data_IF_222841073558
#
_entry.id   IF_222841073558
#
_cell.length_a   1.000
_cell.length_b   1.000
_cell.length_c   1.000
_cell.angle_alpha   90.00
_cell.angle_beta   90.00
_cell.angle_gamma   90.00
#
_symmetry.space_group_name_H-M   'P 1'
#
loop_
_entity.id
_entity.type
_entity.pdbx_description
1 polymer ?
#
# COMPACT_ATOMS: atom_id res chain seq x y z
N UNK A 1 27.80 0.95 -6.30
CA UNK A 1 26.44 0.57 -5.59
C UNK A 1 25.59 1.73 -5.73
N UNK A 2 24.22 0.81 -6.13
CA UNK A 2 23.16 1.42 -6.27
C UNK A 2 22.48 1.74 -5.04
N UNK A 3 22.11 3.28 -5.23
CA UNK A 3 21.24 3.83 -4.16
C UNK A 3 19.92 3.15 -3.65
N UNK A 4 19.62 2.70 -2.44
CA UNK A 4 18.77 2.14 -1.97
C UNK A 4 16.97 2.35 -2.62
N UNK A 5 16.57 1.53 -3.27
CA UNK A 5 15.31 1.87 -3.38
C UNK A 5 14.50 2.41 -2.34
N UNK A 6 13.11 3.20 -3.04
CA UNK A 6 12.35 3.38 -2.21
C UNK A 6 11.35 2.88 -1.38
N UNK A 7 10.86 2.93 -0.42
CA UNK A 7 9.65 1.99 0.25
C UNK A 7 8.59 3.32 0.18
N UNK A 8 7.38 2.87 -0.65
CA UNK A 8 6.24 3.51 -1.11
C UNK A 8 5.18 2.79 -0.37
N UNK A 9 4.67 3.81 0.51
CA UNK A 9 2.84 3.00 0.92
C UNK A 9 1.76 3.72 0.51
N UNK A 10 0.92 3.25 -0.12
CA UNK A 10 -0.17 3.67 -0.98
C UNK A 10 -1.28 2.97 0.13
N UNK A 11 -2.23 3.63 0.73
CA UNK A 11 -3.55 3.83 1.51
C UNK A 11 -4.43 4.80 1.17
N UNK A 12 -5.69 4.22 1.52
CA UNK A 12 -7.01 4.82 1.24
C UNK A 12 -8.40 3.77 1.14
N UNK A 13 -9.51 4.65 1.52
CA UNK A 13 -10.75 3.81 1.53
C UNK A 13 -10.69 2.56 0.23
N UNK A 14 -11.69 1.70 1.35
CA UNK A 14 -11.93 0.70 0.14
C UNK A 14 -12.77 1.04 -1.34
N UNK A 15 -12.33 1.06 -2.33
CA UNK A 15 -13.24 1.59 -3.71
C UNK A 15 -12.74 2.84 -3.68
N UNK A 16 -11.72 3.18 -2.92
CA UNK A 16 -10.64 4.97 -4.05
C UNK A 16 -10.07 4.42 -5.12
N UNK A 17 -9.68 2.92 -5.64
CA UNK A 17 -9.17 3.03 -7.29
C UNK A 17 -7.80 2.74 -6.88
N UNK A 18 -7.17 2.40 -5.17
CA UNK A 18 -5.63 1.81 -5.19
C UNK A 18 -4.83 1.06 -5.95
N UNK A 19 -5.73 -0.09 -5.97
CA UNK A 19 -5.20 -1.28 -7.02
C UNK A 19 -5.07 -1.08 -8.20
N UNK A 20 -5.76 -0.28 -9.28
CA UNK A 20 -5.68 0.52 -10.46
C UNK A 20 -4.50 1.18 -10.53
N UNK A 21 -4.77 2.81 -9.83
CA UNK A 21 -3.57 3.27 -9.60
C UNK A 21 -1.92 2.14 -9.38
N UNK A 22 -2.10 1.71 -8.96
CA UNK A 22 -0.70 0.70 -8.13
C UNK A 22 -0.20 -0.05 -9.54
N UNK A 23 -1.37 -0.63 -10.27
CA UNK A 23 -1.20 -1.27 -11.59
C UNK A 23 -0.46 -0.30 -12.54
N UNK A 24 -1.45 0.81 -12.89
CA UNK A 24 -0.30 2.01 -14.01
C UNK A 24 0.87 2.27 -13.67
N UNK A 25 0.89 2.50 -12.71
CA UNK A 25 2.37 2.83 -11.93
C UNK A 25 3.20 1.96 -12.51
N UNK A 26 2.71 0.81 -12.01
CA UNK A 26 3.98 -0.32 -12.11
C UNK A 26 4.31 -0.71 -13.40
N UNK A 27 2.95 -0.01 -14.75
CA UNK A 27 3.95 -0.64 -16.33
C UNK A 27 5.10 0.87 -16.63
N UNK A 28 4.43 1.89 -15.96
CA UNK A 28 5.81 3.06 -16.47
C UNK A 28 7.10 3.15 -15.74
N UNK A 29 6.92 2.27 -14.82
CA UNK A 29 8.02 2.43 -13.66
C UNK A 29 8.64 0.43 -13.46
N UNK A 30 9.97 0.45 -14.67
CA UNK A 30 10.11 -0.98 -14.23
C UNK A 30 10.78 -1.65 -12.87
N UNK A 31 11.76 -0.40 -12.40
CA UNK A 31 12.17 -0.48 -10.91
C UNK A 31 10.98 -0.61 -9.46
N UNK A 32 9.61 -0.89 -10.19
CA UNK A 32 8.83 -0.79 -8.83
C UNK A 32 8.68 -2.20 -8.96
N UNK A 33 8.39 -2.66 -8.07
CA UNK A 33 8.19 -3.80 -6.80
C UNK A 33 6.55 -3.86 -6.46
N UNK A 34 5.62 -4.73 -6.55
CA UNK A 34 4.73 -4.60 -5.80
C UNK A 34 5.05 -5.83 -4.55
N UNK A 35 4.63 -5.27 -3.62
CA UNK A 35 5.10 -6.62 -2.66
C UNK A 35 3.59 -7.43 -2.65
N UNK A 36 4.19 -8.79 -2.73
CA UNK A 36 2.91 -9.35 -2.24
C UNK A 36 2.85 -9.73 -0.86
N UNK A 37 1.58 -9.17 -0.11
CA UNK A 37 1.17 -9.54 1.28
C UNK A 37 1.15 -11.10 1.86
N UNK A 38 1.46 -11.57 2.63
CA UNK A 38 0.79 -12.65 3.38
C UNK A 38 -0.53 -12.71 3.96
N UNK A 39 -1.26 -13.37 3.93
CA UNK A 39 -2.67 -14.13 4.68
C UNK A 39 -2.91 -15.24 5.00
N UNK A 40 -3.85 -15.25 6.11
CA UNK A 40 -4.46 -16.40 7.01
C UNK A 40 -5.94 -16.81 6.01
N UNK A 41 -6.00 -15.96 5.15
CA UNK A 41 -7.26 -16.45 4.39
C UNK A 41 -7.14 -17.27 3.10
N UNK A 42 -8.24 -18.33 2.78
CA UNK A 42 -7.59 -19.29 2.15
C UNK A 42 -8.02 -18.71 0.50
N UNK A 43 -7.40 -19.12 -0.31
CA UNK A 43 -6.87 -18.43 -1.93
C UNK A 43 -8.87 -18.42 -2.33
N UNK A 44 -8.82 -17.22 -2.88
CA UNK A 44 -10.06 -17.17 -4.14
C UNK A 44 -10.03 -17.70 -5.25
N UNK A 45 -11.13 -18.35 -5.90
CA UNK A 45 -11.12 -18.81 -7.08
C UNK A 45 -9.95 -17.85 -8.54
N UNK A 46 -8.98 -18.28 -9.16
CA UNK A 46 -8.29 -17.34 -9.66
C UNK A 46 -6.60 -16.97 -8.94
N UNK A 47 -7.25 -16.98 -7.78
CA UNK A 47 -5.90 -16.65 -6.89
C UNK A 47 -4.82 -17.21 -6.74
N UNK A 48 -3.47 -16.76 -6.89
CA UNK A 48 -2.16 -17.56 -7.26
C UNK A 48 -1.32 -17.20 -6.23
N UNK A 49 -0.65 -18.40 -5.60
CA UNK A 49 0.45 -18.35 -4.45
C UNK A 49 1.36 -17.73 -5.42
N UNK A 50 1.79 -16.41 -4.18
CA UNK A 50 3.08 -15.88 -4.48
C UNK A 50 2.95 -14.42 -5.80
N UNK A 51 1.74 -14.60 -5.94
CA UNK A 51 1.05 -13.16 -7.02
C UNK A 51 0.13 -12.67 -6.20
N UNK A 52 -0.74 -12.85 -6.12
CA UNK A 52 -1.89 -12.02 -5.55
C UNK A 52 -1.56 -12.18 -4.00
N UNK A 53 -1.10 -13.10 -3.24
CA UNK A 53 -0.86 -13.61 -1.82
C UNK A 53 -0.26 -14.66 -1.60
N UNK A 54 0.73 -14.36 0.03
CA UNK A 54 0.89 -15.38 0.33
C UNK A 54 0.28 -16.26 0.98
N UNK A 55 -0.11 -17.66 0.95
CA UNK A 55 -1.69 -18.11 2.09
C UNK A 55 -0.80 -18.88 2.32
N UNK A 56 -1.08 -18.93 4.26
CA UNK A 56 -0.62 -19.17 5.27
C UNK A 56 -1.58 -19.97 6.10
N UNK A 57 -1.42 -20.88 6.94
CA UNK A 57 -1.97 -21.37 8.39
C UNK A 57 -1.99 -20.25 9.43
N UNK A 58 -2.82 -20.21 10.06
CA UNK A 58 -3.31 -19.61 10.93
C UNK A 58 -1.72 -19.63 11.75
N UNK A 59 -1.65 -20.83 12.37
CA UNK A 59 -0.31 -21.06 13.00
C UNK A 59 1.38 -20.82 12.64
N UNK A 60 1.23 -21.09 11.64
CA UNK A 60 2.54 -20.52 10.53
C UNK A 60 2.93 -19.06 10.72
N UNK A 61 1.67 -18.19 10.67
CA UNK A 61 1.34 -16.78 10.51
C UNK A 61 1.58 -16.08 12.16
N UNK A 62 0.81 -16.98 12.58
CA UNK A 62 1.66 -16.85 14.49
C UNK A 62 2.80 -17.08 14.81
N UNK A 63 3.60 -17.89 13.88
CA UNK A 63 4.60 -18.38 14.19
C UNK A 63 5.95 -17.32 13.65
N UNK A 64 5.23 -16.57 12.81
CA UNK A 64 6.07 -15.50 11.99
C UNK A 64 5.77 -14.26 12.65
N UNK A 65 4.78 -14.10 13.43
CA UNK A 65 4.60 -12.91 13.90
C UNK A 65 5.41 -12.83 14.84
N UNK A 66 6.10 -13.84 16.12
CA UNK A 66 6.36 -13.90 17.45
C UNK A 66 7.91 -13.68 16.73
N UNK A 67 8.71 -13.78 15.91
CA UNK A 67 9.90 -13.86 15.23
C UNK A 67 10.22 -12.66 14.88
N UNK A 68 9.31 -11.39 15.04
CA UNK A 68 9.06 -9.91 14.24
C UNK A 68 9.29 -10.35 12.86
N UNK A 69 8.52 -11.09 12.17
CA UNK A 69 8.98 -11.26 10.36
C UNK A 69 8.51 -10.75 9.57
N UNK A 70 7.35 -8.95 9.90
CA UNK A 70 6.81 -8.42 9.59
C UNK A 70 6.77 -7.01 9.69
N UNK A 71 6.72 -6.49 8.26
CA UNK A 71 7.06 -4.75 8.71
C UNK A 71 5.56 -4.84 9.14
N UNK A 72 4.38 -5.15 8.84
CA UNK A 72 2.93 -4.31 9.72
C UNK A 72 2.27 -5.78 9.03
N UNK A 73 1.33 -5.88 9.80
CA UNK A 73 0.28 -6.85 10.03
C UNK A 73 -0.95 -5.67 10.55
N UNK A 74 -2.45 -6.96 10.14
CA UNK A 74 -3.74 -6.15 10.69
C UNK A 74 -4.33 -7.72 10.47
N UNK A 75 -5.15 -7.57 11.35
CA UNK A 75 -6.35 -8.56 11.70
C UNK A 75 -7.34 -8.27 11.07
N UNK A 76 -8.41 -8.67 9.74
CA UNK A 76 -9.55 -8.12 9.00
C UNK A 76 -10.49 -9.10 9.18
N UNK A 77 -11.40 -8.70 9.90
CA UNK A 77 -12.42 -10.16 10.49
C UNK A 77 -11.24 -11.03 11.19
N UNK A 78 -11.60 -12.37 10.11
CA UNK A 78 -10.83 -13.16 10.61
C UNK A 78 -9.66 -13.97 10.66
N UNK A 79 -9.15 -13.01 9.51
CA UNK A 79 -7.98 -13.69 8.88
C UNK A 79 -6.76 -12.23 9.25
N UNK A 80 -5.61 -12.74 9.30
CA UNK A 80 -4.50 -12.01 9.02
C UNK A 80 -4.17 -11.78 7.71
N UNK A 81 -3.58 -10.49 7.55
CA UNK A 81 -2.81 -9.76 6.68
C UNK A 81 -1.49 -9.55 6.82
N UNK A 82 -0.22 -8.85 6.42
CA UNK A 82 1.07 -9.22 6.47
C UNK A 82 1.89 -8.84 5.58
N UNK A 83 2.65 -8.08 5.26
CA UNK A 83 3.91 -7.65 4.49
C UNK A 83 5.35 -8.52 4.77
N UNK A 84 5.86 -9.46 4.58
CA UNK A 84 6.95 -9.82 4.74
C UNK A 84 7.98 -9.19 4.64
N UNK A 85 8.47 -8.99 5.98
CA UNK A 85 9.87 -7.54 6.70
C UNK A 85 11.22 -8.20 5.04
N UNK A 86 11.68 -9.30 5.74
CA UNK A 86 12.84 -9.55 4.82
C UNK A 86 12.87 -9.35 3.68
N UNK A 87 11.81 -9.86 2.86
CA UNK A 87 11.77 -10.07 1.81
C UNK A 87 11.61 -8.27 0.71
N UNK A 88 11.19 -7.29 1.77
CA UNK A 88 11.06 -5.60 1.38
C UNK A 88 12.50 -5.79 1.39
N UNK A 89 12.96 -6.00 2.37
CA UNK A 89 14.25 -5.50 2.62
C UNK A 89 15.42 -5.62 1.84
N UNK A 90 15.58 -7.09 1.12
CA UNK A 90 16.10 -7.52 0.33
C UNK A 90 15.70 -6.85 -1.32
N UNK A 91 14.50 -6.31 -1.27
CA UNK A 91 14.73 -5.86 -2.90
C UNK A 91 14.53 -4.16 -2.48
N UNK A 92 14.70 -3.64 -1.85
CA UNK A 92 15.23 -2.13 -1.13
C UNK A 92 16.68 -1.98 -1.57
N UNK A 93 17.70 -2.82 -0.70
CA UNK A 93 18.73 -3.15 -0.58
C UNK A 93 19.70 -3.23 -1.92
N UNK A 94 18.94 -4.50 -2.60
CA UNK A 94 19.13 -4.27 -4.42
C UNK A 94 18.59 -3.12 -5.34
N UNK A 95 18.13 -1.46 -4.46
CA UNK A 95 18.03 -0.90 -5.71
C UNK A 95 16.42 -0.90 -6.36
N UNK A 96 15.92 -2.07 -5.77
CA UNK A 96 14.62 -1.57 -6.51
C UNK A 96 13.76 -1.29 -5.75
N UNK A 97 12.84 -0.08 -5.79
CA UNK A 97 11.53 0.44 -5.09
C UNK A 97 10.37 -0.78 -4.87
N UNK A 98 9.75 -0.54 -3.60
CA UNK A 98 8.78 -1.42 -3.34
C UNK A 98 7.52 -1.33 -2.85
N UNK A 99 6.27 -1.29 -3.60
CA UNK A 99 5.32 -0.77 -2.97
C UNK A 99 3.99 -1.42 -2.64
N UNK A 100 4.01 -1.27 -1.33
CA UNK A 100 2.82 -1.35 -0.20
C UNK A 100 1.59 -1.04 -0.54
N UNK A 101 0.49 -1.49 -1.44
CA UNK A 101 -0.81 -1.61 -1.05
C UNK A 101 -1.30 -1.91 0.39
N UNK A 102 -1.69 -1.24 1.04
CA UNK A 102 -2.06 -1.75 2.77
C UNK A 102 -3.01 -0.53 3.54
N UNK A 103 -3.65 -1.03 4.28
CA UNK A 103 -4.97 -0.51 5.21
C UNK A 103 -4.38 0.78 5.95
N UNK A 104 -4.97 1.62 6.75
CA UNK A 104 -4.07 2.71 7.23
C UNK A 104 -3.10 2.13 8.47
N UNK A 105 -3.85 1.26 9.30
CA UNK A 105 -3.62 0.60 10.07
C UNK A 105 -1.83 -0.39 10.17
N UNK A 106 -1.98 -0.57 9.26
CA UNK A 106 -0.41 -1.37 8.30
C UNK A 106 0.41 -0.26 8.31
N UNK A 107 -0.39 1.11 7.23
CA UNK A 107 0.35 2.18 7.15
C UNK A 107 1.07 2.85 8.40
N UNK A 108 0.27 3.15 9.13
CA UNK A 108 1.03 3.57 10.44
C UNK A 108 1.82 2.81 11.36
N UNK A 109 1.88 1.74 11.30
CA UNK A 109 3.29 0.36 12.14
C UNK A 109 4.01 0.99 10.63
N UNK A 110 3.96 0.58 9.34
CA UNK A 110 5.10 1.55 8.55
C UNK A 110 5.84 2.11 9.51
N UNK A 111 5.22 3.73 9.19
CA UNK A 111 5.68 4.45 9.28
C UNK A 111 6.04 5.12 10.88
N UNK A 112 6.06 4.15 11.57
CA UNK A 112 6.45 3.99 13.22
C UNK A 112 8.26 3.42 13.04
N UNK A 113 8.10 2.20 11.99
CA UNK A 113 9.28 1.42 11.79
C UNK A 113 10.17 2.46 10.21
N UNK A 114 9.91 3.02 9.71
CA UNK A 114 10.51 3.26 8.49
C UNK A 114 9.94 4.59 8.16
N UNK A 115 10.43 5.14 8.39
CA UNK A 115 10.32 7.06 8.55
C UNK A 115 10.23 8.02 7.62
N UNK A 116 11.47 6.94 6.81
CA UNK A 116 11.92 7.44 5.29
C UNK A 116 10.90 7.00 4.21
N UNK A 117 9.89 6.05 4.42
CA UNK A 117 9.41 5.87 3.30
C UNK A 117 8.34 6.74 2.73
N UNK A 118 7.80 6.62 1.80
CA UNK A 118 6.61 7.48 0.74
C UNK A 118 5.60 7.44 1.41
N UNK A 119 4.74 7.80 1.89
CA UNK A 119 3.13 7.63 2.58
C UNK A 119 1.98 8.40 1.25
N UNK A 120 1.62 7.86 0.78
CA UNK A 120 0.53 8.52 -0.30
C UNK A 120 -0.80 8.00 0.25
N UNK A 121 -1.98 8.98 0.72
CA UNK A 121 -3.24 8.52 0.73
C UNK A 121 -4.03 9.05 -0.56
N UNK A 122 -4.95 8.27 -1.22
CA UNK A 122 -5.26 8.21 -2.15
C UNK A 122 -6.90 8.06 -1.77
N UNK A 123 -7.39 9.27 -2.13
CA UNK A 123 -9.01 9.53 -2.01
C UNK A 123 -9.87 9.64 -3.17
N UNK A 124 -11.57 9.16 -3.14
CA UNK A 124 -12.26 9.25 -4.13
C UNK A 124 -12.68 10.68 -4.30
N UNK A 125 -12.98 11.60 -5.14
CA UNK A 125 -13.52 12.93 -5.15
C UNK A 125 -14.79 13.11 -4.48
N UNK A 126 -15.72 12.57 -3.99
CA UNK A 126 -16.46 12.57 -3.01
C UNK A 126 -16.88 11.12 -1.83
N UNK A 127 -17.88 11.62 -1.05
CA UNK A 127 -18.14 10.06 -0.20
C UNK A 127 -19.25 9.64 -0.92
N UNK A 128 -19.54 11.03 -2.25
CA UNK A 128 -21.39 10.12 -2.94
C UNK A 128 -20.70 8.89 -3.70
N UNK A 129 -19.51 9.84 -4.89
CA UNK A 129 -18.62 8.86 -5.59
C UNK A 129 -18.44 7.62 -5.17
N UNK A 130 -17.44 7.39 -4.29
CA UNK A 130 -17.27 6.09 -2.92
C UNK A 130 -18.01 5.72 -2.93
N UNK A 131 -19.57 6.05 -2.38
CA UNK A 131 -21.04 5.20 -2.25
C UNK A 131 -21.11 4.60 -3.58
N UNK A 132 -21.08 5.04 -4.81
CA UNK A 132 -21.35 5.01 -6.07
C UNK A 132 -20.45 3.75 -6.57
N UNK A 133 -18.94 4.12 -6.28
CA UNK A 133 -17.95 2.92 -6.78
C UNK A 133 -18.57 1.92 -5.89
N UNK A 134 -18.63 2.16 -4.79
CA UNK A 134 -18.91 0.72 -4.05
C UNK A 134 -19.74 -0.21 -3.65
N UNK A 135 -21.32 0.27 -4.43
CA UNK A 135 -22.55 0.16 -5.15
C UNK A 135 -21.69 -0.96 -6.54
N UNK A 136 -21.92 -0.55 -7.39
CA UNK A 136 -21.45 -0.64 -9.02
C UNK A 136 -20.87 -1.94 -8.93
N UNK A 137 -20.19 -2.42 -7.74
CA UNK A 137 -18.97 -3.64 -7.36
C UNK A 137 -20.02 -4.87 -7.56
N UNK A 138 -21.43 -4.31 -6.93
CA UNK A 138 -22.26 -5.48 -6.93
C UNK A 138 -21.91 -6.76 -5.75
N UNK A 139 -20.88 -6.82 -5.41
CA UNK A 139 -20.48 -7.70 -4.53
C UNK A 139 -20.68 -8.11 -2.96
N UNK A 140 -21.16 -6.92 -2.69
CA UNK A 140 -21.37 -6.17 -1.06
C UNK A 140 -22.63 -5.99 -0.86
N UNK A 141 -23.59 -6.63 0.16
CA UNK A 141 -24.79 -6.08 0.72
C UNK A 141 -24.79 -4.62 1.40
N UNK A 142 -25.73 -3.81 1.25
CA UNK A 142 -26.06 -2.51 1.56
C UNK A 142 -25.30 -2.15 3.23
N UNK A 143 -25.47 -3.36 4.23
CA UNK A 143 -24.83 -3.13 5.19
C UNK A 143 -23.35 -3.46 5.45
N UNK A 144 -22.89 -3.80 4.37
CA UNK A 144 -21.38 -4.07 4.96
C UNK A 144 -21.16 -2.52 3.73
N UNK A 145 -21.62 -1.84 2.41
CA UNK A 145 -21.71 -0.98 1.93
C UNK A 145 -21.43 0.45 3.21
N UNK A 146 -22.36 0.42 4.25
CA UNK A 146 -22.98 1.65 5.03
C UNK A 146 -21.41 1.52 5.91
N UNK A 147 -21.16 0.21 6.68
CA UNK A 147 -20.04 0.15 7.23
C UNK A 147 -18.37 0.27 6.36
N UNK A 148 -18.43 0.38 5.32
CA UNK A 148 -17.19 0.91 4.57
C UNK A 148 -16.83 2.55 4.31
N UNK A 149 -18.30 2.78 4.08
CA UNK A 149 -18.36 4.33 4.22
C UNK A 149 -18.20 5.00 5.64
N UNK A 150 -18.57 4.58 6.81
CA UNK A 150 -18.13 4.76 7.88
C UNK A 150 -16.95 4.75 7.95
N UNK A 151 -16.24 3.61 8.06
CA UNK A 151 -15.04 3.83 8.38
C UNK A 151 -13.66 4.38 7.34
N UNK A 152 -14.29 4.58 6.09
CA UNK A 152 -13.85 5.81 5.29
C UNK A 152 -13.94 6.95 5.50
N UNK A 153 -15.08 7.61 6.20
CA UNK A 153 -14.81 8.89 7.02
C UNK A 153 -14.20 8.71 8.40
N UNK A 154 -14.03 7.89 8.91
CA UNK A 154 -12.94 7.90 10.13
C UNK A 154 -11.34 7.84 9.86
N UNK A 155 -10.95 7.18 8.56
CA UNK A 155 -9.95 7.16 7.93
C UNK A 155 -9.51 8.18 7.35
N UNK A 156 -10.42 9.21 7.22
CA UNK A 156 -10.27 10.52 6.12
C UNK A 156 -9.89 11.57 7.08
N UNK A 157 -9.96 10.81 8.50
CA UNK A 157 -9.29 12.06 9.65
C UNK A 157 -7.84 11.36 9.99
N UNK A 158 -7.48 10.44 9.57
CA UNK A 158 -5.99 10.50 9.55
C UNK A 158 -5.08 10.64 8.39
N UNK A 159 -5.90 11.17 7.16
CA UNK A 159 -4.74 11.80 6.00
C UNK A 159 -3.84 12.46 6.06
N UNK A 160 -4.10 13.06 7.25
CA UNK A 160 -2.40 14.10 7.88
C UNK A 160 -1.58 13.74 8.32
N UNK A 161 -1.72 12.33 8.91
CA UNK A 161 -0.62 11.62 8.91
C UNK A 161 0.41 10.98 7.69
N UNK A 162 -0.19 11.75 6.47
CA UNK A 162 0.22 11.11 4.93
C UNK A 162 1.33 12.02 4.65
N UNK A 163 2.25 12.01 4.07
CA UNK A 163 3.28 12.53 3.28
C UNK A 163 2.24 13.63 1.70
N UNK A 164 1.59 13.14 1.21
CA UNK A 164 1.02 13.39 0.29
C UNK A 164 -0.67 12.92 0.36
N UNK A 165 -1.40 13.60 -0.65
CA UNK A 165 -2.39 13.13 -0.87
C UNK A 165 -3.30 13.09 -2.09
N UNK A 166 -3.63 12.00 -2.87
CA UNK A 166 -4.12 12.17 -3.97
C UNK A 166 -5.53 11.71 -4.34
N UNK A 167 -6.18 13.13 -5.30
CA UNK A 167 -7.71 12.73 -5.21
C UNK A 167 -7.56 11.85 -6.90
N UNK A 168 -8.04 10.80 -6.73
CA UNK A 168 -8.57 9.54 -7.77
C UNK A 168 -9.69 10.24 -8.56
N UNK A 169 -10.25 11.57 -9.10
CA UNK A 169 -11.64 11.87 -10.00
C UNK A 169 -11.48 11.33 -11.28
N UNK A 170 -10.00 11.38 -12.02
CA UNK A 170 -9.55 10.46 -13.11
C UNK A 170 -8.53 9.80 -13.19
N UNK A 171 -8.60 8.80 -13.54
CA UNK A 171 -7.53 7.67 -13.34
C UNK A 171 -6.43 7.64 -14.20
N UNK A 172 -6.32 8.24 -14.80
CA UNK A 172 -4.98 8.85 -16.13
C UNK A 172 -4.00 9.88 -15.00
N UNK A 173 -4.85 10.79 -14.43
CA UNK A 173 -4.00 12.33 -13.78
C UNK A 173 -4.06 11.64 -12.42
N UNK A 174 -4.87 10.92 -11.82
CA UNK A 174 -4.24 10.39 -10.37
C UNK A 174 -2.77 9.68 -10.80
N UNK A 175 -3.16 8.35 -11.46
CA UNK A 175 -1.50 7.28 -12.13
C UNK A 175 -0.53 8.58 -12.14
N UNK A 176 -0.71 9.69 -12.68
CA UNK A 176 0.55 10.64 -12.99
C UNK A 176 0.96 11.35 -11.81
N UNK A 177 -0.04 12.07 -11.02
CA UNK A 177 0.53 12.51 -9.85
C UNK A 177 1.28 11.47 -9.20
N UNK A 178 0.92 10.51 -9.08
CA UNK A 178 1.35 9.43 -8.04
C UNK A 178 2.49 9.11 -8.92
N UNK A 179 2.91 8.88 -9.78
CA UNK A 179 4.50 8.70 -10.94
C UNK A 179 5.19 10.07 -10.42
N UNK A 180 4.51 11.07 -10.46
CA UNK A 180 5.24 12.23 -10.35
C UNK A 180 5.72 12.63 -8.89
N UNK A 181 5.42 12.43 -8.05
CA UNK A 181 5.55 11.99 -6.71
C UNK A 181 6.91 11.18 -5.96
N UNK A 182 6.90 10.09 -6.86
CA UNK A 182 7.97 8.91 -6.83
C UNK A 182 9.30 9.49 -7.54
N UNK A 183 9.08 10.29 -8.75
CA UNK A 183 9.86 10.36 -9.10
C UNK A 183 10.89 11.84 -8.52
N UNK A 184 10.21 12.63 -7.77
CA UNK A 184 9.93 13.86 -7.04
C UNK A 184 11.01 13.27 -5.55
N UNK A 185 10.44 12.21 -4.92
CA UNK A 185 11.04 11.33 -3.91
C UNK A 185 12.38 10.64 -4.55
N UNK A 186 12.42 10.49 -5.38
CA UNK A 186 14.09 9.84 -5.67
C UNK A 186 14.98 10.94 -5.88
N UNK A 187 14.46 12.34 -6.03
CA UNK A 187 15.74 13.21 -6.23
C UNK A 187 16.06 13.74 -4.80
N UNK A 188 15.54 13.49 -4.40
CA UNK A 188 15.82 14.21 -2.59
C UNK A 188 16.97 14.21 -2.45
N UNK A 189 17.80 15.27 -1.70
CA UNK A 189 18.92 15.14 -1.41
C UNK A 189 19.76 14.06 -0.29
N UNK A 190 19.01 13.72 0.53
CA UNK A 190 18.67 13.10 1.40
C UNK A 190 18.64 11.25 1.16
N UNK A 191 18.24 11.36 0.14
CA UNK A 191 18.41 9.75 -0.92
C UNK A 191 19.63 9.51 -1.97
N UNK A 192 19.87 10.90 -2.17
CA UNK A 192 20.80 10.57 -3.39
C UNK A 192 22.65 10.77 -2.08
N UNK A 193 23.19 10.18 -2.48
CA UNK A 193 24.91 9.61 -2.41
C UNK A 193 25.95 10.58 -2.65
N UNK A 194 25.64 11.57 -4.47
CA UNK A 194 26.56 12.27 -4.39
C UNK A 194 26.13 13.63 -3.65
N UNK A 195 24.83 14.07 -3.41
CA UNK A 195 24.19 15.43 -2.46
C UNK A 195 25.15 15.25 -1.19
N UNK A 196 24.97 13.68 -0.59
CA UNK A 196 26.04 13.18 0.69
C UNK A 196 27.27 13.55 0.93
N UNK A 197 28.28 13.37 -0.10
CA UNK A 197 29.46 13.30 -0.68
C UNK A 197 30.06 15.02 -0.93
N UNK A 198 29.20 15.91 -0.90
CA UNK A 198 29.62 17.45 -1.67
C UNK A 198 28.76 18.14 -0.18
N UNK A 199 28.62 17.55 1.14
CA UNK A 199 28.36 18.36 2.16
C UNK A 199 29.40 18.05 3.39
#
# INVERSE_FOLDING_TARGET
>A
MSDRGLLIVISGPSGAGKGTICANIRKEMPNLVYSVSMTTRAPRVGEVEGVNYFFRSKEEFESLLSEDAFLEYAKVYDNYYGTPKQHVMDLLDDGKSVLLEIDIQGAMQVKERFSDAVFIYIVPPSLTELSERLHNRGTDAKEVIDKRLSLACSELALAHRYDYIVVNDDLGEASEKVASILRAESCKISRNKIGRAHV
#
